data_IF_847027174169
#
_entry.id   IF_847027174169
#
_cell.length_a   1.000
_cell.length_b   1.000
_cell.length_c   1.000
_cell.angle_alpha   90.00
_cell.angle_beta   90.00
_cell.angle_gamma   90.00
#
_symmetry.space_group_name_H-M   'P 1'
#
loop_
_entity.id
_entity.type
_entity.pdbx_description
1 polymer ?
#
# COMPACT_ATOMS: atom_id res chain seq x y z
N UNK A 1 -20.16 -12.47 9.35
CA UNK A 1 -19.41 -13.05 8.36
C UNK A 1 -20.11 -14.07 8.10
N UNK A 2 -20.61 -15.19 8.60
CA UNK A 2 -20.93 -16.35 8.13
C UNK A 2 -22.43 -16.26 7.60
N UNK A 3 -23.17 -15.07 7.64
CA UNK A 3 -24.15 -14.60 6.56
C UNK A 3 -23.60 -14.71 5.43
N UNK A 4 -22.93 -13.71 4.87
CA UNK A 4 -22.11 -13.02 3.59
C UNK A 4 -21.55 -14.72 3.19
N UNK A 5 -20.74 -15.20 3.77
CA UNK A 5 -20.19 -16.73 3.08
C UNK A 5 -21.41 -17.72 2.70
N UNK A 6 -21.99 -17.97 3.47
CA UNK A 6 -23.46 -18.35 2.94
C UNK A 6 -24.00 -18.26 1.63
N UNK A 7 -24.57 -16.50 1.79
CA UNK A 7 -24.82 -16.29 0.99
C UNK A 7 -24.21 -15.76 -0.61
N UNK A 8 -22.96 -16.14 -0.36
CA UNK A 8 -22.03 -15.77 -1.76
C UNK A 8 -22.11 -17.02 -1.95
N UNK A 9 -21.85 -18.51 -1.64
CA UNK A 9 -22.00 -19.51 -1.79
C UNK A 9 -23.39 -19.96 -2.18
N UNK A 10 -24.22 -19.32 -2.21
CA UNK A 10 -25.78 -19.63 -2.58
C UNK A 10 -26.18 -19.08 -4.08
N UNK A 11 -24.94 -17.62 -4.56
CA UNK A 11 -25.48 -16.84 -5.44
C UNK A 11 -24.43 -17.21 -6.50
N UNK A 12 -23.05 -17.52 -6.61
CA UNK A 12 -22.12 -17.45 -7.90
C UNK A 12 -21.54 -18.89 -8.12
N UNK A 13 -22.18 -20.01 -8.12
CA UNK A 13 -20.87 -21.06 -8.61
C UNK A 13 -20.26 -21.71 -7.11
N UNK A 14 -19.48 -22.28 -7.43
CA UNK A 14 -18.67 -23.08 -6.22
C UNK A 14 -17.21 -21.80 -5.72
N UNK A 15 -17.24 -21.41 -4.90
CA UNK A 15 -16.55 -20.27 -4.06
C UNK A 15 -15.15 -21.47 -3.43
N UNK A 16 -14.47 -21.45 -3.73
CA UNK A 16 -13.22 -22.31 -2.95
C UNK A 16 -12.80 -21.22 -2.00
N UNK A 17 -13.15 -20.32 -1.70
CA UNK A 17 -12.43 -19.44 -0.14
C UNK A 17 -12.88 -18.41 -0.31
N UNK A 18 -12.10 -17.70 0.54
CA UNK A 18 -12.33 -16.42 0.60
C UNK A 18 -11.03 -15.36 1.33
N UNK A 19 -10.93 -14.48 1.33
CA UNK A 19 -9.45 -13.81 1.62
C UNK A 19 -10.25 -12.20 2.51
N UNK A 20 -10.86 -11.92 3.36
CA UNK A 20 -10.90 -10.72 4.34
C UNK A 20 -9.67 -9.52 4.45
N UNK A 21 -9.07 -8.26 3.77
CA UNK A 21 -8.19 -7.58 3.92
C UNK A 21 -8.96 -5.83 3.87
N UNK A 22 -8.18 -5.13 4.21
CA UNK A 22 -8.18 -3.92 4.06
C UNK A 22 -8.54 -3.21 5.88
N UNK A 23 -8.81 -1.79 5.71
CA UNK A 23 -8.92 -1.03 7.12
C UNK A 23 -9.80 -1.82 8.32
N UNK A 24 -10.87 -2.68 7.45
CA UNK A 24 -11.82 -3.62 8.84
C UNK A 24 -10.42 -4.02 9.57
N UNK A 25 -9.52 -4.56 9.42
CA UNK A 25 -8.59 -5.77 10.18
C UNK A 25 -7.45 -4.53 10.82
N UNK A 26 -7.22 -3.69 10.35
CA UNK A 26 -5.91 -2.65 10.58
C UNK A 26 -6.47 -1.25 11.64
N UNK A 27 -7.41 -1.17 11.26
CA UNK A 27 -8.25 0.07 11.81
C UNK A 27 -10.21 0.47 11.34
N UNK A 28 -10.30 -0.20 12.27
CA UNK A 28 -12.03 -1.16 12.12
C UNK A 28 -12.91 0.45 12.61
N UNK A 29 -13.37 1.21 11.64
CA UNK A 29 -14.70 2.13 11.72
C UNK A 29 -15.79 1.86 11.54
N UNK A 30 -17.06 2.78 12.35
CA UNK A 30 -18.35 2.41 11.84
C UNK A 30 -18.52 1.77 10.32
N UNK A 31 -17.89 3.60 9.90
CA UNK A 31 -17.90 3.72 8.23
C UNK A 31 -17.18 2.87 7.55
N UNK A 32 -16.07 2.41 7.62
CA UNK A 32 -15.17 1.63 6.83
C UNK A 32 -16.23 0.53 6.13
N UNK A 33 -15.88 0.27 4.65
CA UNK A 33 -16.52 -0.69 3.68
C UNK A 33 -16.07 -1.81 4.58
N UNK A 34 -15.72 -3.25 4.05
CA UNK A 34 -15.37 -4.74 4.02
C UNK A 34 -14.35 -4.80 2.83
N UNK A 35 -13.54 -5.30 3.00
CA UNK A 35 -12.78 -5.43 2.09
C UNK A 35 -12.62 -7.01 1.25
N UNK A 36 -12.92 -7.76 0.48
CA UNK A 36 -13.03 -8.90 0.67
C UNK A 36 -12.90 -9.55 -1.15
N UNK A 37 -11.81 -10.66 -1.40
CA UNK A 37 -11.74 -11.54 -1.91
C UNK A 37 -12.51 -12.61 -2.09
N UNK A 38 -12.80 -13.06 -2.81
CA UNK A 38 -13.66 -14.51 -3.41
C UNK A 38 -13.10 -14.98 -4.31
N UNK A 39 -12.58 -16.74 -4.09
CA UNK A 39 -11.65 -17.44 -4.96
C UNK A 39 -12.93 -18.20 -5.77
N UNK A 40 -12.53 -18.66 -6.98
CA UNK A 40 -13.72 -19.47 -7.89
C UNK A 40 -12.95 -20.06 -9.07
N UNK A 41 -13.14 -21.62 -9.22
CA UNK A 41 -11.88 -21.72 -10.20
C UNK A 41 -12.65 -21.44 -11.89
N UNK A 42 -13.84 -21.01 -11.99
CA UNK A 42 -13.86 -20.04 -13.37
C UNK A 42 -14.54 -18.78 -13.24
N UNK A 43 -13.42 -17.98 -12.58
CA UNK A 43 -14.46 -16.57 -11.91
C UNK A 43 -13.42 -16.01 -12.90
N UNK A 44 -13.88 -14.55 -13.95
CA UNK A 44 -12.73 -14.14 -14.24
C UNK A 44 -13.07 -12.72 -13.26
N UNK A 45 -11.55 -11.78 -13.03
CA UNK A 45 -11.77 -10.41 -12.74
C UNK A 45 -12.57 -9.93 -12.63
N UNK A 46 -13.32 -9.73 -11.37
CA UNK A 46 -14.55 -9.13 -11.29
C UNK A 46 -14.60 -7.99 -9.63
N UNK A 47 -15.13 -6.86 -10.21
CA UNK A 47 -14.85 -6.21 -9.40
C UNK A 47 -16.53 -5.46 -8.34
N UNK A 48 -17.45 -5.64 -7.33
CA UNK A 48 -18.42 -5.06 -7.19
C UNK A 48 -18.83 -4.79 -5.77
N UNK A 49 -19.54 -3.85 -5.67
CA UNK A 49 -19.97 -3.16 -4.03
C UNK A 49 -21.23 -3.71 -3.65
N UNK A 50 -20.84 -4.70 -2.69
CA UNK A 50 -22.03 -5.13 -2.15
C UNK A 50 -22.60 -4.84 -0.82
N UNK A 51 -24.31 -4.53 -0.66
CA UNK A 51 -24.66 -4.17 0.79
C UNK A 51 -25.51 -5.17 1.16
N UNK A 52 -25.00 -5.51 2.64
CA UNK A 52 -25.88 -6.67 3.38
C UNK A 52 -25.98 -6.04 4.87
N UNK A 53 -27.20 -5.97 5.54
CA UNK A 53 -27.80 -5.31 6.90
C UNK A 53 -26.94 -3.88 6.90
N UNK A 54 -26.82 -3.27 6.15
CA UNK A 54 -26.32 -1.67 6.40
C UNK A 54 -25.19 -1.59 6.24
N UNK A 55 -24.39 -3.02 6.16
CA UNK A 55 -22.87 -2.87 5.66
C UNK A 55 -22.56 -2.68 4.50
N UNK A 56 -21.20 -2.26 4.06
CA UNK A 56 -20.57 -1.92 2.71
C UNK A 56 -19.78 -2.83 2.27
N UNK A 57 -19.32 -3.93 1.35
CA UNK A 57 -18.47 -4.96 0.85
C UNK A 57 -17.85 -4.31 -0.01
N UNK A 58 -16.57 -4.58 -0.75
CA UNK A 58 -16.07 -4.11 -1.25
C UNK A 58 -15.85 -5.59 -1.88
N UNK A 59 -16.46 -6.17 -2.65
CA UNK A 59 -16.11 -7.41 -3.45
C UNK A 59 -15.19 -7.60 -4.77
N UNK A 60 -14.06 -8.61 -4.96
CA UNK A 60 -13.02 -8.60 -5.41
C UNK A 60 -13.27 -10.17 -5.72
N UNK A 61 -13.54 -10.63 -6.98
CA UNK A 61 -13.48 -12.34 -7.41
C UNK A 61 -12.52 -12.45 -8.52
N UNK A 62 -11.53 -13.63 -8.17
CA UNK A 62 -10.91 -14.13 -8.78
C UNK A 62 -10.44 -15.12 -9.05
N UNK A 63 -9.50 -15.92 -9.85
CA UNK A 63 -9.11 -17.43 -9.27
C UNK A 63 -8.07 -17.65 -8.65
N UNK A 64 -7.30 -18.43 -7.96
CA UNK A 64 -6.45 -18.86 -6.82
C UNK A 64 -5.22 -18.52 -7.94
N UNK A 65 -4.84 -19.00 -9.82
CA UNK A 65 -4.26 -18.69 -10.75
C UNK A 65 -3.94 -17.19 -10.77
N UNK A 66 -5.42 -16.58 -10.84
CA UNK A 66 -4.95 -15.35 -11.40
C UNK A 66 -4.42 -14.25 -9.75
N UNK A 67 -4.84 -14.88 -8.34
CA UNK A 67 -4.02 -14.02 -7.25
C UNK A 67 -2.76 -14.59 -7.46
N UNK A 68 -1.84 -15.69 -7.67
CA UNK A 68 -0.76 -16.24 -7.54
C UNK A 68 0.31 -15.32 -8.89
N UNK A 69 -0.94 -14.98 -10.10
CA UNK A 69 -0.37 -14.48 -11.36
C UNK A 69 -0.21 -12.86 -10.93
N UNK A 70 -0.95 -12.54 -9.73
CA UNK A 70 -0.70 -10.74 -9.44
C UNK A 70 -0.10 -10.54 -8.44
N UNK A 71 0.52 -11.83 -7.94
CA UNK A 71 1.65 -11.90 -6.65
C UNK A 71 2.85 -12.02 -7.18
N UNK A 72 2.79 -12.91 -8.64
CA UNK A 72 4.66 -12.82 -9.09
C UNK A 72 4.76 -11.37 -9.60
N UNK A 73 3.79 -11.05 -10.64
CA UNK A 73 4.28 -9.77 -11.24
C UNK A 73 3.90 -8.35 -9.93
N UNK A 74 3.79 -8.62 -8.44
CA UNK A 74 3.73 -7.61 -6.93
C UNK A 74 3.03 -6.57 -7.36
N UNK A 75 2.04 -7.18 -7.83
CA UNK A 75 0.78 -6.14 -7.78
C UNK A 75 0.25 -5.19 -6.93
N UNK A 76 0.85 -3.94 -6.35
CA UNK A 76 0.59 -3.45 -5.35
C UNK A 76 -0.59 -3.91 -4.47
N UNK A 77 -1.62 -3.62 -5.28
CA UNK A 77 -3.03 -3.41 -4.27
C UNK A 77 -2.98 -5.20 -3.76
N UNK A 78 -2.67 -6.02 -4.68
CA UNK A 78 -3.10 -7.60 -4.26
C UNK A 78 -1.56 -8.09 -3.20
N UNK A 79 -0.68 -7.43 -3.37
CA UNK A 79 0.31 -7.83 -2.70
C UNK A 79 0.10 -7.63 -1.31
N UNK A 80 -0.64 -5.88 -1.15
CA UNK A 80 -0.83 -5.35 -0.24
C UNK A 80 -2.31 -6.24 0.60
N UNK A 81 -2.98 -6.48 -0.23
CA UNK A 81 -4.21 -7.79 0.70
C UNK A 81 -3.96 -8.69 0.25
N UNK A 82 -2.99 -9.20 0.22
CA UNK A 82 -2.78 -10.77 0.84
C UNK A 82 -1.55 -10.58 1.79
N UNK A 83 -0.72 -9.73 1.52
CA UNK A 83 0.22 -9.83 2.88
C UNK A 83 -0.08 -9.33 4.38
N UNK A 84 -1.66 -8.48 4.38
CA UNK A 84 -2.15 -8.12 5.32
C UNK A 84 -3.66 -9.34 5.64
N UNK A 85 -4.11 -9.61 4.78
CA UNK A 85 -5.34 -10.62 4.67
C UNK A 85 -5.65 -11.27 5.44
N UNK A 86 -6.62 -12.16 5.87
CA UNK A 86 -7.04 -13.02 6.98
C UNK A 86 -7.57 -14.57 5.87
N UNK A 87 -7.54 -15.75 6.01
CA UNK A 87 -8.33 -16.67 4.95
C UNK A 87 -9.50 -16.60 6.11
N UNK A 88 -10.46 -16.89 5.60
CA UNK A 88 -11.54 -16.99 5.82
C UNK A 88 -12.51 -18.30 5.40
N UNK A 89 -11.45 -19.08 5.11
CA UNK A 89 -11.88 -20.72 4.65
C UNK A 89 -10.61 -21.22 5.25
N UNK A 90 -11.20 -22.62 5.41
CA UNK A 90 -10.07 -23.97 5.32
C UNK A 90 -9.50 -24.10 4.13
N UNK A 91 -9.20 -23.29 2.87
CA UNK A 91 -8.57 -23.67 1.87
C UNK A 91 -7.28 -23.30 1.93
N UNK A 92 -6.23 -24.19 2.38
CA UNK A 92 -4.85 -24.15 2.26
C UNK A 92 -3.91 -23.50 1.22
N UNK A 93 -4.62 -23.57 0.04
CA UNK A 93 -3.87 -22.96 -0.87
C UNK A 93 -4.19 -21.27 -0.64
N UNK A 94 -4.68 -20.94 -0.03
CA UNK A 94 -5.33 -19.44 0.07
C UNK A 94 -4.18 -19.26 1.32
N UNK A 95 -3.89 -19.90 2.22
CA UNK A 95 -2.84 -19.98 3.30
C UNK A 95 -1.18 -19.92 2.58
N UNK A 96 -1.38 -20.25 1.47
CA UNK A 96 0.05 -20.27 1.34
C UNK A 96 -0.29 -19.11 -0.01
N UNK A 97 -0.96 -18.69 -0.64
CA UNK A 97 -0.88 -17.30 -1.08
C UNK A 97 -0.57 -16.11 -0.06
N UNK A 98 -1.38 -16.03 1.11
CA UNK A 98 -0.80 -15.33 2.29
C UNK A 98 0.07 -15.37 2.70
N UNK A 99 1.06 -16.10 2.91
CA UNK A 99 2.05 -16.54 3.22
C UNK A 99 3.05 -16.26 2.53
N UNK A 100 3.69 -16.44 1.13
CA UNK A 100 3.92 -16.14 -0.03
C UNK A 100 4.17 -14.49 -0.30
N UNK A 101 2.81 -13.94 -0.12
CA UNK A 101 2.57 -12.41 0.23
C UNK A 101 3.63 -11.45 1.44
N UNK A 102 3.56 -12.74 2.55
CA UNK A 102 4.41 -11.73 3.66
C UNK A 102 5.80 -12.15 3.37
N UNK A 103 6.11 -13.36 3.07
CA UNK A 103 7.19 -13.23 2.42
C UNK A 103 8.24 -12.35 1.45
N UNK A 104 7.31 -12.40 0.43
CA UNK A 104 7.63 -11.10 -0.71
C UNK A 104 7.63 -9.86 0.25
N UNK A 105 6.62 -9.54 0.85
CA UNK A 105 6.62 -8.01 1.53
C UNK A 105 8.47 -7.59 2.83
N UNK A 106 8.40 -8.96 3.58
CA UNK A 106 9.53 -9.08 4.82
C UNK A 106 10.82 -9.26 3.67
N UNK A 107 11.05 -10.38 2.64
CA UNK A 107 12.41 -10.95 2.83
C UNK A 107 12.98 -10.28 1.39
N UNK A 108 12.12 -10.65 0.52
CA UNK A 108 12.11 -10.11 -1.22
C UNK A 108 11.78 -8.83 -1.50
N UNK A 109 12.30 -8.01 -1.33
CA UNK A 109 12.70 -6.38 -1.96
C UNK A 109 13.02 -6.58 -3.03
N UNK A 110 12.69 -5.29 -3.65
CA UNK A 110 13.38 -5.11 -5.47
C UNK A 110 14.88 -5.19 -5.07
N UNK A 111 15.04 -5.77 -5.68
CA UNK A 111 17.02 -5.47 -6.07
C UNK A 111 17.51 -4.12 -6.10
N UNK A 112 18.05 -3.58 -5.39
CA UNK A 112 18.49 -2.22 -5.99
C UNK A 112 20.20 -2.90 -5.51
N UNK A 113 21.11 -1.82 -6.52
CA UNK A 113 22.43 -1.77 -6.36
C UNK A 113 22.77 -1.04 -4.98
N UNK A 114 23.47 -1.18 -4.05
CA UNK A 114 23.72 -0.23 -3.37
C UNK A 114 23.66 1.19 -3.59
N UNK A 115 24.26 1.87 -4.52
CA UNK A 115 23.95 2.97 -4.99
C UNK A 115 23.23 3.48 -5.46
N UNK A 116 21.83 2.71 -5.58
CA UNK A 116 20.27 3.02 -6.22
C UNK A 116 19.90 2.93 -4.90
N UNK A 117 19.86 2.19 -4.17
CA UNK A 117 18.88 2.29 -2.70
C UNK A 117 19.87 3.32 -1.99
N UNK A 118 21.29 3.99 -1.90
CA UNK A 118 21.61 5.45 -1.42
C UNK A 118 20.92 6.77 -2.59
N UNK A 119 20.62 6.74 -3.78
CA UNK A 119 20.31 7.57 -4.32
C UNK A 119 18.96 7.84 -4.39
N UNK A 120 18.10 6.39 -3.75
CA UNK A 120 16.48 6.68 -3.66
C UNK A 120 16.10 6.89 -1.98
N UNK A 121 17.06 6.84 -1.36
CA UNK A 121 16.69 7.43 0.54
C UNK A 121 17.14 8.58 0.50
N UNK A 122 18.29 9.12 -0.11
CA UNK A 122 18.96 10.42 -0.34
C UNK A 122 17.98 11.17 -1.05
N UNK A 123 17.14 10.66 -2.37
CA UNK A 123 16.22 11.41 -2.40
C UNK A 123 14.80 11.93 -1.11
N UNK A 124 14.70 10.26 -0.64
CA UNK A 124 13.79 10.91 0.18
C UNK A 124 14.11 12.08 1.59
N UNK A 125 15.35 12.12 1.80
CA UNK A 125 15.68 13.02 3.12
C UNK A 125 16.00 14.33 2.84
N UNK A 126 16.69 14.31 1.54
CA UNK A 126 16.79 15.68 0.87
C UNK A 126 15.37 16.94 0.64
N UNK A 127 14.38 15.56 -0.08
CA UNK A 127 13.12 16.35 -0.41
C UNK A 127 12.49 16.66 0.89
N UNK A 128 12.27 15.64 2.38
CA UNK A 128 11.80 15.88 3.50
C UNK A 128 13.19 17.63 3.97
N UNK A 129 13.99 17.34 3.93
CA UNK A 129 14.67 18.68 4.57
C UNK A 129 14.42 19.68 3.87
N UNK A 130 13.87 19.94 2.50
CA UNK A 130 13.35 21.00 1.81
C UNK A 130 12.37 21.09 1.95
N UNK A 131 11.20 20.42 2.64
CA UNK A 131 10.12 20.55 2.66
C UNK A 131 10.03 21.74 4.07
N UNK A 132 10.57 20.54 5.13
CA UNK A 132 10.59 21.06 6.41
C UNK A 132 11.19 22.59 7.14
N UNK A 133 12.35 23.17 5.89
CA UNK A 133 12.67 24.08 5.74
C UNK A 133 12.08 25.06 5.64
N UNK A 134 11.10 25.01 4.50
CA UNK A 134 10.44 26.02 3.98
C UNK A 134 8.85 25.96 3.94
N UNK A 135 8.47 26.12 5.44
CA UNK A 135 7.24 26.07 6.12
C UNK A 135 6.91 27.57 6.07
N UNK A 136 7.83 28.17 5.81
CA UNK A 136 7.44 30.40 5.58
C UNK A 136 7.00 30.88 4.64
N UNK A 137 6.96 29.82 3.41
CA UNK A 137 6.46 30.36 2.53
C UNK A 137 5.71 29.35 1.69
N UNK A 138 4.47 29.31 1.45
CA UNK A 138 3.23 28.41 0.69
C UNK A 138 3.78 27.86 -0.72
N UNK A 139 4.14 28.86 -1.70
CA UNK A 139 4.60 28.47 -2.92
C UNK A 139 5.82 27.32 -2.87
N UNK A 140 6.80 27.56 -2.06
CA UNK A 140 7.70 26.63 -1.85
C UNK A 140 7.32 25.60 -1.20
N UNK A 141 6.30 25.54 -0.36
CA UNK A 141 6.29 24.35 0.45
C UNK A 141 5.49 23.48 -0.47
N UNK A 142 4.56 24.37 -0.81
CA UNK A 142 3.42 23.26 -2.20
C UNK A 142 4.30 22.67 -3.18
N UNK A 143 5.57 23.31 -4.14
CA UNK A 143 6.14 22.92 -5.00
C UNK A 143 7.08 21.58 -4.13
N UNK A 144 7.35 21.86 -2.86
CA UNK A 144 8.27 20.75 -2.38
C UNK A 144 7.23 19.26 -1.52
N UNK A 145 5.83 19.92 -1.37
CA UNK A 145 5.20 18.75 -0.98
C UNK A 145 4.74 17.64 -2.26
N UNK A 146 5.01 18.21 -3.39
CA UNK A 146 5.02 17.34 -4.29
C UNK A 146 5.86 16.47 -4.59
N UNK A 147 6.93 17.02 -4.57
CA UNK A 147 8.81 16.60 -4.72
C UNK A 147 9.35 15.14 -3.28
N UNK A 148 8.53 15.99 -2.01
CA UNK A 148 8.74 14.61 -1.07
C UNK A 148 7.83 13.35 -1.36
N UNK A 149 6.49 13.61 -1.66
CA UNK A 149 5.30 12.95 -1.93
C UNK A 149 6.03 11.61 -3.44
N UNK A 150 6.42 12.11 -4.13
CA UNK A 150 7.45 11.46 -5.08
C UNK A 150 8.09 10.37 -4.85
N UNK A 151 9.07 11.21 -3.83
CA UNK A 151 10.31 10.50 -3.19
C UNK A 151 9.56 9.57 -2.18
N UNK A 152 8.78 9.80 -1.50
CA UNK A 152 8.00 8.37 -0.69
C UNK A 152 7.68 7.67 -1.20
N UNK A 153 6.85 7.89 -1.75
CA UNK A 153 6.24 6.79 -3.21
C UNK A 153 6.90 5.75 -3.32
N UNK A 154 8.37 6.12 -4.01
CA UNK A 154 9.54 5.26 -4.47
C UNK A 154 10.18 4.37 -3.31
N UNK A 155 10.00 4.51 -2.36
CA UNK A 155 10.47 4.33 -1.32
C UNK A 155 9.61 3.46 -0.55
N UNK A 156 8.70 3.64 -0.12
CA UNK A 156 7.16 2.92 -0.07
C UNK A 156 7.46 1.72 -0.75
N UNK A 157 6.93 1.48 -2.20
CA UNK A 157 7.23 0.78 -3.09
C UNK A 157 8.15 -0.54 -2.83
N UNK A 158 9.30 0.50 -2.55
CA UNK A 158 10.75 -0.60 -2.21
C UNK A 158 11.08 -1.16 -0.94
N UNK A 159 10.40 -1.01 0.21
CA UNK A 159 10.11 -0.99 1.59
C UNK A 159 9.01 -2.25 1.49
N UNK A 160 7.71 -2.14 0.85
CA UNK A 160 6.71 -3.27 0.64
C UNK A 160 6.84 -3.71 -0.56
N UNK A 161 8.38 -4.51 -1.16
CA UNK A 161 8.34 -5.49 -2.17
C UNK A 161 7.70 -5.17 -3.56
N UNK A 162 7.36 -4.01 -4.15
CA UNK A 162 6.48 -3.67 -4.75
C UNK A 162 7.58 -2.85 -6.19
N UNK A 163 7.59 -3.33 -7.36
CA UNK A 163 7.41 -2.81 -8.38
C UNK A 163 7.75 -1.41 -8.93
N UNK A 164 8.33 -0.46 -8.76
CA UNK A 164 7.77 0.79 -9.70
C UNK A 164 7.74 1.20 -11.20
N UNK A 165 6.86 0.07 -11.14
CA UNK A 165 6.32 0.03 -12.73
C UNK A 165 5.72 1.20 -13.25
N UNK A 166 5.35 1.93 -14.67
CA UNK A 166 4.44 2.72 -15.14
C UNK A 166 3.13 2.33 -14.69
N UNK A 167 2.35 2.42 -14.04
CA UNK A 167 1.05 2.17 -13.78
C UNK A 167 0.69 3.80 -13.80
N UNK A 168 -0.29 3.88 -14.30
CA UNK A 168 -1.21 5.26 -14.56
C UNK A 168 -2.07 5.76 -13.25
N UNK A 169 -1.84 4.87 -12.25
CA UNK A 169 -2.63 4.97 -11.14
C UNK A 169 -2.00 4.54 -9.48
N UNK A 170 -0.60 5.01 -9.53
CA UNK A 170 0.53 5.06 -8.14
C UNK A 170 -0.43 5.88 -7.04
N UNK A 171 -0.64 6.89 -7.56
CA UNK A 171 -1.29 7.80 -6.54
C UNK A 171 -2.46 6.80 -5.89
N UNK A 172 -3.78 6.35 -6.67
CA UNK A 172 -5.10 5.08 -6.08
C UNK A 172 -3.97 4.29 -5.46
N UNK A 173 -3.04 3.98 -5.44
CA UNK A 173 -2.29 2.62 -5.04
C UNK A 173 -1.71 3.31 -3.65
N UNK A 174 -0.81 4.31 -3.20
CA UNK A 174 -0.55 5.05 -2.59
C UNK A 174 -1.54 5.29 -1.31
N UNK A 175 -3.33 5.52 -2.00
CA UNK A 175 -3.93 6.03 -0.90
C UNK A 175 -5.02 4.52 -0.40
N UNK A 176 -4.66 3.13 -1.13
CA UNK A 176 -5.13 1.93 -1.11
C UNK A 176 -4.70 0.63 -0.52
N UNK A 177 -3.18 0.87 -0.70
CA UNK A 177 -2.20 -0.43 -0.37
C UNK A 177 -1.43 -0.22 0.87
N UNK A 178 -1.69 0.91 1.88
CA UNK A 178 -0.42 1.04 3.10
C UNK A 178 -1.30 1.13 4.25
N UNK A 179 -2.52 0.94 4.61
CA UNK A 179 -3.27 0.95 5.74
C UNK A 179 -3.16 2.28 6.44
N UNK A 180 -2.72 2.44 7.37
CA UNK A 180 -3.01 3.73 8.35
C UNK A 180 -2.10 4.82 7.57
N UNK A 181 -0.62 4.16 7.05
CA UNK A 181 -0.18 5.45 6.15
C UNK A 181 -0.84 5.45 5.23
N UNK A 182 -1.44 4.87 4.12
CA UNK A 182 -2.82 5.43 3.30
C UNK A 182 -3.59 6.65 3.77
N UNK A 183 -3.93 6.40 4.77
CA UNK A 183 -5.23 7.81 5.35
C UNK A 183 -4.02 9.01 6.05
N UNK A 184 -2.60 8.96 5.69
CA UNK A 184 -1.79 10.19 6.55
C UNK A 184 -1.10 10.70 5.25
N UNK A 185 -1.32 10.01 4.22
CA UNK A 185 -1.04 10.42 2.70
C UNK A 185 -2.26 11.21 1.90
N UNK A 186 -2.95 9.98 2.41
CA UNK A 186 -4.69 11.23 1.60
C UNK A 186 -4.88 12.32 2.46
N UNK A 187 -4.57 12.65 3.80
CA UNK A 187 -4.99 13.69 4.90
C UNK A 187 -3.57 14.71 4.21
N UNK A 188 -2.36 14.16 3.71
CA UNK A 188 -1.02 15.01 3.18
C UNK A 188 -2.03 15.66 2.51
N UNK A 189 -2.16 15.26 1.02
CA UNK A 189 -2.91 15.98 0.00
C UNK A 189 -4.23 16.69 0.25
N UNK A 190 -4.81 16.29 0.49
CA UNK A 190 -5.89 17.08 1.16
C UNK A 190 -5.73 18.43 1.83
N UNK A 191 -4.96 18.66 3.37
CA UNK A 191 -4.66 19.30 3.64
C UNK A 191 -4.35 20.56 3.24
N UNK A 192 -4.46 22.07 3.52
CA UNK A 192 -4.37 23.19 2.91
C UNK A 192 -3.48 23.52 4.39
N UNK A 193 -3.79 23.43 5.46
CA UNK A 193 -2.75 23.99 6.59
C UNK A 193 -1.77 23.35 6.68
N UNK A 194 -0.54 24.42 6.69
CA UNK A 194 1.31 24.05 6.12
C UNK A 194 1.84 23.04 7.81
N UNK A 195 1.21 24.03 8.66
CA UNK A 195 1.83 23.02 10.07
C UNK A 195 1.24 21.40 10.30
N UNK A 196 0.05 21.18 9.37
CA UNK A 196 -0.77 20.07 9.49
C UNK A 196 0.09 19.08 8.63
N UNK A 197 0.06 19.71 7.51
CA UNK A 197 0.57 19.01 6.49
C UNK A 197 2.70 18.77 7.42
N UNK A 198 3.00 19.40 7.56
CA UNK A 198 4.44 19.19 8.07
C UNK A 198 4.38 18.20 9.28
N UNK A 199 3.62 18.09 10.14
CA UNK A 199 3.15 17.16 11.15
C UNK A 199 3.32 15.85 10.16
N UNK A 200 2.02 16.07 9.54
CA UNK A 200 1.85 14.59 8.26
C UNK A 200 3.22 13.73 7.68
N UNK A 201 3.90 15.12 7.23
CA UNK A 201 5.25 14.51 6.18
C UNK A 201 6.29 13.63 7.26
N UNK A 202 6.58 14.78 8.55
CA UNK A 202 7.56 13.87 9.67
C UNK A 202 7.10 12.31 9.86
N UNK A 203 5.32 12.45 10.49
CA UNK A 203 4.85 10.74 10.28
C UNK A 203 5.43 9.68 9.43
N UNK A 204 5.30 10.09 7.84
CA UNK A 204 5.02 9.68 6.62
C UNK A 204 7.05 9.00 6.59
N UNK A 205 7.48 10.31 6.62
CA UNK A 205 9.13 10.34 6.40
C UNK A 205 9.67 8.84 8.03
N UNK A 206 9.33 9.02 9.19
CA UNK A 206 9.70 8.50 10.21
C UNK A 206 9.18 6.66 9.72
N UNK A 207 8.04 6.88 9.19
CA UNK A 207 7.36 5.28 8.69
C UNK A 207 8.65 4.49 7.85
N UNK A 208 8.92 5.32 6.88
CA UNK A 208 9.54 4.89 5.61
C UNK A 208 10.73 4.57 5.89
N UNK A 209 11.34 5.51 7.23
CA UNK A 209 12.92 5.30 7.77
C UNK A 209 13.19 4.02 8.51
N UNK A 210 11.36 3.87 9.34
CA UNK A 210 12.14 2.34 10.02
C UNK A 210 11.52 1.25 9.05
N UNK A 211 11.64 1.15 8.04
CA UNK A 211 11.20 -0.11 6.80
C UNK A 211 12.72 -0.15 5.69
N UNK A 212 13.03 1.44 6.20
CA UNK A 212 14.06 1.27 5.14
C UNK A 212 15.17 2.14 6.16
N UNK A 213 16.32 0.90 7.28
CA UNK A 213 16.90 1.08 7.55
C UNK A 213 17.65 1.81 7.32
N UNK A 214 18.63 1.76 6.18
CA UNK A 214 19.90 1.65 5.33
C UNK A 214 20.07 2.98 5.91
N UNK A 215 21.65 3.25 6.10
CA UNK A 215 22.00 4.33 6.24
C UNK A 215 22.28 4.88 4.84
N UNK A 216 22.00 6.44 5.27
CA UNK A 216 22.39 7.22 3.95
C UNK A 216 23.44 7.84 3.71
N UNK A 217 24.80 7.64 2.75
CA UNK A 217 25.58 8.29 2.42
C UNK A 217 25.50 9.58 1.65
N UNK A 218 25.26 10.34 2.25
CA UNK A 218 25.61 11.82 1.73
C UNK A 218 27.20 11.80 1.01
N UNK A 219 26.62 12.84 -0.28
CA UNK A 219 28.24 12.89 -0.95
C UNK A 219 28.57 14.07 0.02
N UNK A 220 29.72 14.51 -0.16
CA UNK A 220 30.37 15.66 0.94
C UNK A 220 30.81 15.89 -0.26
N UNK A 221 30.10 17.71 0.12
CA UNK A 221 30.76 18.99 -0.87
C UNK A 221 32.43 19.68 -0.02
N UNK A 222 32.71 18.86 -1.14
CA UNK A 222 34.59 19.42 -0.71
C UNK A 222 34.30 20.77 -1.08
N UNK A 223 34.04 22.22 -0.53
CA UNK A 223 34.26 23.52 -0.89
C UNK A 223 35.42 23.99 -1.25
N UNK A 224 36.02 23.79 -2.79
CA UNK A 224 37.15 24.54 -2.68
C UNK A 224 37.12 26.42 -2.54
N UNK A 225 37.68 26.55 -1.25
CA UNK A 225 37.57 28.06 -0.65
C UNK A 225 39.03 28.68 -1.89
#
# INVERSE_FOLDING_TARGET
>A
MDLLLKKLQQEGGAIDGAVLFGSQLTNPAITSDTDIVLFGGNIKVAHSIECYENKVFDVFRMSLEQAFHHLAVRHPLWLSAFSTGINLSDNKAIDLLLDTAKEIVITQKPILSPDALNKLLFSLDNSYQKLSRSTNSELFYLHYSSHFLNNAKDCLFYARGVYAHNMASQIDLLTTAFGSLSEQIKDFLRHTDIAKKQQLAECIYSHIRQCCPTPVVYPVVISHQ
#
